data_IF_722516385697
#
_entry.id   IF_722516385697
#
_cell.length_a   1.000
_cell.length_b   1.000
_cell.length_c   1.000
_cell.angle_alpha   90.00
_cell.angle_beta   90.00
_cell.angle_gamma   90.00
#
_symmetry.space_group_name_H-M   'P 1'
#
loop_
_entity.id
_entity.type
_entity.pdbx_description
1 polymer ?
#
# COMPACT_ATOMS: atom_id res chain seq x y z
N UNK A 1 -50.57 -16.91 52.40
CA UNK A 1 -50.72 -16.07 51.57
C UNK A 1 -49.79 -14.88 51.01
N UNK A 2 -49.05 -14.44 49.98
CA UNK A 2 -47.99 -13.31 50.09
C UNK A 2 -46.72 -13.64 50.66
N UNK A 3 -46.08 -13.60 50.17
CA UNK A 3 -44.51 -13.27 50.36
C UNK A 3 -43.97 -11.81 49.74
N UNK A 4 -43.06 -11.68 50.48
CA UNK A 4 -42.27 -10.75 51.46
C UNK A 4 -41.58 -9.97 49.95
N UNK A 5 -40.91 -8.88 50.17
CA UNK A 5 -39.95 -8.18 49.13
C UNK A 5 -38.59 -8.67 49.82
N UNK A 6 -37.29 -7.83 48.51
CA UNK A 6 -36.06 -7.43 48.64
C UNK A 6 -34.79 -8.14 47.89
N UNK A 7 -33.92 -7.42 47.33
CA UNK A 7 -32.72 -7.81 47.12
C UNK A 7 -32.42 -8.02 45.58
N UNK A 8 -32.19 -7.17 45.01
CA UNK A 8 -30.73 -6.76 44.60
C UNK A 8 -29.92 -7.08 43.67
N UNK A 9 -29.82 -6.37 42.42
CA UNK A 9 -28.10 -6.93 41.56
C UNK A 9 -27.30 -7.76 41.95
N UNK A 10 -27.15 -8.39 40.25
CA UNK A 10 -25.69 -8.21 40.19
C UNK A 10 -25.83 -9.13 38.56
N UNK A 11 -24.56 -9.08 38.21
CA UNK A 11 -23.70 -9.27 36.66
C UNK A 11 -24.43 -9.15 35.51
N UNK A 12 -24.54 -8.43 34.42
CA UNK A 12 -24.18 -7.95 33.00
C UNK A 12 -22.86 -8.44 33.16
N UNK A 13 -21.79 -8.92 33.45
CA UNK A 13 -20.42 -9.04 33.35
C UNK A 13 -19.99 -8.68 31.60
N UNK A 14 -20.01 -6.92 31.82
CA UNK A 14 -18.89 -6.34 30.48
C UNK A 14 -18.05 -7.66 29.91
N UNK A 15 -18.13 -7.86 28.45
CA UNK A 15 -17.19 -8.25 28.47
C UNK A 15 -15.95 -7.23 27.62
N UNK A 16 -15.34 -6.54 28.66
CA UNK A 16 -13.73 -6.24 28.11
C UNK A 16 -12.84 -6.76 27.83
N UNK A 17 -13.28 -7.10 26.27
CA UNK A 17 -11.63 -7.55 25.78
C UNK A 17 -10.95 -6.52 25.82
N UNK A 18 -10.00 -6.11 26.86
CA UNK A 18 -8.78 -5.58 26.59
C UNK A 18 -8.17 -6.39 25.96
N UNK A 19 -8.40 -6.41 24.71
CA UNK A 19 -7.40 -6.93 23.56
C UNK A 19 -6.26 -5.72 23.38
N UNK A 20 -5.16 -5.86 23.83
CA UNK A 20 -4.11 -4.69 23.26
C UNK A 20 -4.05 -4.91 21.70
N UNK A 21 -4.81 -4.08 20.80
CA UNK A 21 -4.19 -4.02 19.82
C UNK A 21 -2.71 -3.62 19.48
N UNK A 22 -2.26 -4.95 19.26
CA UNK A 22 -0.81 -5.00 18.76
C UNK A 22 -0.35 -4.95 17.17
N UNK A 23 -1.89 -4.24 16.41
CA UNK A 23 -1.31 -4.19 15.24
C UNK A 23 -0.52 -3.46 15.06
N UNK A 24 0.71 -3.63 14.78
CA UNK A 24 1.72 -2.80 14.04
C UNK A 24 0.88 -2.45 12.73
N UNK A 25 0.91 -1.35 12.46
CA UNK A 25 0.58 -0.71 11.29
C UNK A 25 1.45 -1.45 10.18
N UNK A 26 1.24 -1.86 8.77
CA UNK A 26 1.76 -2.31 7.68
C UNK A 26 3.01 -1.63 7.72
N UNK A 27 3.85 -1.63 7.35
CA UNK A 27 5.17 -1.01 7.04
C UNK A 27 6.14 -1.66 5.64
N UNK A 28 5.99 -1.01 4.81
CA UNK A 28 7.26 -1.37 3.68
C UNK A 28 8.40 -1.78 3.84
N UNK A 29 9.09 -1.08 5.16
CA UNK A 29 10.39 -1.49 5.50
C UNK A 29 10.58 -2.83 5.85
N UNK A 30 9.24 -3.08 6.33
CA UNK A 30 9.02 -4.65 6.96
C UNK A 30 9.15 -5.88 6.21
N UNK A 31 8.19 -5.44 4.86
CA UNK A 31 7.92 -6.20 3.40
C UNK A 31 9.66 -6.05 2.39
N UNK A 32 10.34 -4.47 2.85
CA UNK A 32 11.81 -5.30 1.94
C UNK A 32 12.44 -5.75 2.67
N UNK A 33 12.53 -6.10 4.15
CA UNK A 33 13.79 -6.42 5.00
C UNK A 33 13.63 -8.05 4.50
N UNK A 34 12.64 -8.86 4.05
CA UNK A 34 12.65 -9.94 3.91
C UNK A 34 13.76 -10.51 2.76
N UNK A 35 14.53 -11.35 3.31
CA UNK A 35 16.29 -11.55 2.71
C UNK A 35 15.90 -12.70 1.54
N UNK A 36 14.52 -13.60 1.60
CA UNK A 36 14.70 -14.38 0.78
C UNK A 36 13.96 -13.87 -0.73
N UNK A 37 15.21 -13.87 -1.33
CA UNK A 37 14.64 -13.25 -2.88
C UNK A 37 14.86 -14.26 -3.74
N UNK A 38 14.89 -16.04 -3.49
CA UNK A 38 14.83 -17.20 -4.06
C UNK A 38 13.79 -17.19 -5.27
N UNK A 39 14.01 -17.74 -6.28
CA UNK A 39 13.16 -17.66 -7.21
C UNK A 39 12.52 -16.03 -7.96
N UNK A 40 12.94 -15.04 -7.62
CA UNK A 40 13.12 -14.12 -8.51
C UNK A 40 13.69 -13.87 -9.49
N UNK A 41 14.05 -12.81 -10.26
CA UNK A 41 14.95 -12.42 -11.22
C UNK A 41 15.93 -11.45 -9.92
N UNK A 42 17.52 -11.00 -11.06
CA UNK A 42 18.21 -10.65 -10.20
C UNK A 42 18.93 -9.10 -11.39
N UNK A 43 18.54 -8.38 -10.86
CA UNK A 43 19.14 -6.67 -11.62
C UNK A 43 20.50 -7.03 -11.79
N UNK A 44 21.04 -8.25 -11.24
CA UNK A 44 22.32 -8.64 -11.87
C UNK A 44 23.40 -8.50 -13.32
N UNK A 45 22.59 -8.19 -14.24
CA UNK A 45 23.07 -7.68 -15.86
C UNK A 45 22.11 -6.88 -16.27
N UNK A 46 23.16 -5.58 -17.32
CA UNK A 46 22.57 -5.45 -18.45
C UNK A 46 21.92 -5.70 -19.24
N UNK A 47 19.86 -5.08 -19.02
CA UNK A 47 19.17 -6.10 -20.04
C UNK A 47 18.45 -4.24 -20.65
N UNK A 48 18.78 -4.71 -21.87
CA UNK A 48 17.78 -3.30 -22.87
C UNK A 48 16.66 -3.14 -22.54
N UNK A 49 16.47 -1.90 -22.38
CA UNK A 49 15.24 -1.11 -21.95
C UNK A 49 14.08 -1.15 -23.50
N UNK A 50 13.12 -1.41 -23.49
CA UNK A 50 12.11 -1.28 -24.79
C UNK A 50 10.92 -0.69 -24.33
N UNK A 51 10.85 0.21 -24.85
CA UNK A 51 9.29 1.43 -24.59
C UNK A 51 8.56 1.10 -25.80
N UNK A 52 6.79 0.72 -25.77
CA UNK A 52 6.44 0.69 -24.14
C UNK A 52 6.07 -0.59 -23.21
N UNK A 53 6.83 -1.50 -24.06
CA UNK A 53 7.12 -2.60 -22.85
C UNK A 53 7.28 -2.78 -21.45
N UNK A 54 8.36 -1.60 -21.28
CA UNK A 54 9.50 -1.65 -19.60
C UNK A 54 8.34 -0.50 -19.06
N UNK A 55 7.59 0.18 -19.66
CA UNK A 55 6.53 0.78 -18.76
C UNK A 55 5.48 0.44 -17.74
N UNK A 56 5.38 -0.78 -18.27
CA UNK A 56 4.48 -1.48 -17.26
C UNK A 56 5.35 -2.31 -15.91
N UNK A 57 4.85 -3.19 -15.49
CA UNK A 57 5.01 -4.17 -14.27
C UNK A 57 6.18 -5.22 -14.70
N UNK A 58 7.13 -5.83 -13.68
CA UNK A 58 8.34 -6.52 -14.26
C UNK A 58 8.57 -8.07 -12.64
N UNK A 59 6.93 -8.37 -13.41
CA UNK A 59 6.22 -8.99 -12.13
C UNK A 59 7.01 -10.38 -11.82
N UNK A 60 8.32 -10.62 -12.21
CA UNK A 60 9.65 -11.48 -12.60
C UNK A 60 10.20 -10.79 -11.25
N UNK A 61 10.12 -9.60 -11.16
CA UNK A 61 11.34 -9.22 -9.76
C UNK A 61 10.35 -8.93 -8.48
N UNK A 62 10.79 -8.92 -7.25
CA UNK A 62 10.19 -9.09 -6.03
C UNK A 62 10.00 -7.79 -5.65
N UNK A 63 10.48 -6.65 -5.88
CA UNK A 63 10.02 -5.03 -5.61
C UNK A 63 10.11 -4.62 -7.26
N UNK A 64 8.86 -3.32 -7.21
CA UNK A 64 8.93 -2.56 -8.09
C UNK A 64 8.93 -1.29 -7.52
N UNK A 65 9.43 -0.40 -7.98
CA UNK A 65 8.39 1.19 -8.15
C UNK A 65 8.41 2.08 -9.00
N UNK A 66 7.19 2.95 -9.28
CA UNK A 66 6.78 3.70 -9.62
C UNK A 66 6.52 5.02 -8.94
N UNK A 67 7.96 6.13 -9.31
CA UNK A 67 8.32 7.31 -8.32
C UNK A 67 7.98 8.88 -8.98
N UNK A 68 7.03 9.49 -8.92
CA UNK A 68 6.91 10.99 -9.50
C UNK A 68 6.94 11.74 -8.22
N UNK A 69 8.03 12.45 -8.84
CA UNK A 69 7.92 14.13 -7.45
C UNK A 69 8.02 15.11 -8.59
N UNK A 70 7.50 16.45 -8.24
CA UNK A 70 7.59 17.83 -9.15
C UNK A 70 7.53 18.90 -7.69
N UNK A 71 7.50 19.96 -8.48
CA UNK A 71 7.00 21.56 -7.81
C UNK A 71 5.78 22.06 -8.44
N UNK A 72 5.03 22.41 -8.35
CA UNK A 72 3.61 23.13 -8.56
C UNK A 72 3.86 24.63 -8.08
N UNK A 73 2.79 25.08 -8.73
CA UNK A 73 2.43 26.72 -8.39
C UNK A 73 0.98 26.79 -8.37
N UNK A 74 0.35 27.30 -7.38
CA UNK A 74 -1.25 27.72 -7.42
C UNK A 74 -1.54 28.77 -8.00
N UNK A 75 -2.61 29.61 -8.21
CA UNK A 75 -3.27 30.39 -8.68
C UNK A 75 -2.38 32.14 -8.11
N UNK A 76 -1.72 31.86 -7.07
CA UNK A 76 -1.20 32.83 -6.42
C UNK A 76 0.26 33.03 -6.22
N UNK A 77 0.67 31.98 -7.01
CA UNK A 77 2.38 31.70 -7.37
C UNK A 77 3.01 30.83 -5.92
N UNK A 78 2.34 30.61 -5.00
CA UNK A 78 2.72 29.30 -4.02
C UNK A 78 2.91 28.09 -4.32
N UNK A 79 4.33 28.35 -3.86
CA UNK A 79 5.47 27.09 -4.53
C UNK A 79 5.03 25.32 -3.41
N UNK A 80 4.44 24.43 -4.09
CA UNK A 80 4.25 23.40 -3.32
C UNK A 80 5.21 21.84 -4.14
N UNK A 81 5.98 21.87 -3.41
CA UNK A 81 6.65 20.41 -3.52
C UNK A 81 5.13 19.23 -3.36
N UNK A 82 5.31 17.84 -4.51
CA UNK A 82 4.79 16.96 -4.26
C UNK A 82 5.48 15.74 -4.70
N UNK A 83 5.04 14.29 -4.00
CA UNK A 83 5.89 13.18 -4.30
C UNK A 83 4.37 12.16 -4.16
N UNK A 84 4.56 11.43 -5.06
CA UNK A 84 3.46 9.98 -5.30
C UNK A 84 4.71 9.46 -5.39
N UNK A 85 4.28 7.88 -4.69
CA UNK A 85 5.01 6.53 -4.80
C UNK A 85 3.99 5.35 -5.08
N UNK A 86 4.21 4.95 -5.86
CA UNK A 86 3.27 3.02 -5.80
C UNK A 86 4.10 2.06 -5.82
N UNK A 87 4.52 1.45 -4.59
CA UNK A 87 5.26 0.36 -4.59
C UNK A 87 4.81 -1.05 -4.84
N UNK A 88 5.38 -1.71 -5.27
CA UNK A 88 4.99 -3.08 -5.47
C UNK A 88 5.88 -4.15 -4.82
N UNK A 89 5.74 -5.06 -4.36
CA UNK A 89 6.52 -6.01 -2.93
C UNK A 89 5.24 -7.59 -3.81
N UNK A 90 6.54 -8.88 -4.49
CA UNK A 90 5.81 -10.01 -4.56
C UNK A 90 5.98 -10.51 -3.62
N UNK A 91 5.13 -11.59 -2.68
CA UNK A 91 5.26 -12.53 -1.97
C UNK A 91 5.68 -13.30 -2.30
N UNK A 92 5.70 -13.88 -3.61
CA UNK A 92 6.00 -15.07 -3.86
C UNK A 92 6.17 -14.89 -6.03
N UNK A 93 7.57 -15.82 -6.18
CA UNK A 93 7.99 -15.88 -6.93
C UNK A 93 7.58 -15.91 -8.62
N UNK A 94 6.49 -16.69 -8.59
CA UNK A 94 5.57 -17.32 -9.76
C UNK A 94 3.94 -17.33 -8.91
N UNK A 95 2.96 -16.44 -9.86
CA UNK A 95 1.62 -17.20 -10.21
C UNK A 95 1.06 -17.54 -11.02
N UNK A 96 0.81 -18.95 -10.65
CA UNK A 96 -0.03 -19.90 -10.87
C UNK A 96 -1.20 -19.18 -10.40
N UNK A 97 -1.57 -17.95 -11.38
CA UNK A 97 -3.39 -17.51 -11.36
C UNK A 97 -4.32 -18.42 -11.00
N UNK A 98 -4.36 -19.47 -9.83
CA UNK A 98 -5.46 -19.99 -10.33
C UNK A 98 -6.80 -18.90 -9.85
N UNK A 99 -6.94 -17.97 -8.92
CA UNK A 99 -7.54 -17.16 -8.53
C UNK A 99 -7.09 -16.16 -8.37
N UNK A 100 -7.84 -14.87 -9.00
CA UNK A 100 -7.54 -13.59 -9.01
C UNK A 100 -7.48 -12.86 -7.49
N UNK A 101 -7.38 -13.38 -6.69
CA UNK A 101 -7.56 -12.87 -5.12
C UNK A 101 -6.47 -13.37 -4.50
N UNK A 102 -5.49 -14.49 -5.24
CA UNK A 102 -4.31 -14.69 -5.06
C UNK A 102 -3.36 -14.47 -5.67
N UNK A 103 -3.11 -12.79 -5.69
CA UNK A 103 -1.97 -12.68 -5.82
C UNK A 103 -0.87 -12.89 -5.34
N UNK A 104 0.37 -12.63 -5.67
CA UNK A 104 1.49 -12.92 -4.45
C UNK A 104 1.79 -11.28 -4.26
N UNK A 105 1.08 -10.64 -4.19
CA UNK A 105 1.51 -9.01 -4.86
C UNK A 105 0.98 -7.83 -3.78
N UNK A 106 1.98 -7.53 -3.00
CA UNK A 106 1.00 -6.09 -2.07
C UNK A 106 1.60 -5.16 -3.03
N UNK A 107 0.51 -3.95 -2.90
CA UNK A 107 0.95 -2.66 -2.99
C UNK A 107 0.83 -1.63 -2.34
N UNK A 108 1.73 -0.60 -1.89
CA UNK A 108 1.75 0.64 -1.25
C UNK A 108 1.67 2.18 -2.35
N UNK A 109 1.05 2.82 -1.99
CA UNK A 109 0.95 4.01 -2.48
C UNK A 109 1.21 5.07 -1.56
N UNK A 110 1.85 6.03 -1.75
CA UNK A 110 2.78 7.05 -0.61
C UNK A 110 2.35 8.04 -1.51
N UNK A 111 1.58 9.52 -0.93
CA UNK A 111 1.30 10.95 -1.58
C UNK A 111 1.75 11.60 -0.26
N UNK A 112 2.86 12.99 -1.05
CA UNK A 112 3.05 13.58 -0.01
C UNK A 112 2.40 15.26 -0.57
N UNK A 113 2.35 16.35 -0.19
CA UNK A 113 2.46 17.67 -0.18
C UNK A 113 3.30 18.32 0.35
N UNK A 114 4.16 19.43 0.39
CA UNK A 114 4.74 19.75 0.99
C UNK A 114 4.49 21.20 0.49
N UNK A 115 3.97 22.59 1.29
CA UNK A 115 4.20 23.74 1.59
C UNK A 115 4.99 24.37 1.65
N UNK A 116 5.92 25.23 0.82
CA UNK A 116 7.19 25.89 1.25
C UNK A 116 6.72 27.06 1.74
N UNK A 117 6.17 28.08 2.06
CA UNK A 117 6.05 29.26 2.31
C UNK A 117 5.63 28.99 3.96
N UNK A 118 4.26 27.98 4.32
CA UNK A 118 3.81 27.52 5.61
C UNK A 118 4.58 26.26 6.05
N UNK A 119 5.83 25.79 5.68
CA UNK A 119 7.00 24.71 6.04
C UNK A 119 5.94 23.37 6.45
N UNK A 120 4.90 23.34 5.55
CA UNK A 120 3.53 22.29 6.28
C UNK A 120 4.05 20.89 5.57
N UNK A 121 4.21 20.10 5.88
CA UNK A 121 4.41 18.65 5.41
C UNK A 121 2.92 17.60 5.92
N UNK A 122 2.42 17.39 4.94
CA UNK A 122 1.30 16.10 4.87
C UNK A 122 1.34 14.55 4.27
N UNK A 123 1.65 13.68 4.87
CA UNK A 123 1.53 12.69 3.93
C UNK A 123 0.28 11.72 4.05
N UNK A 124 0.17 10.34 3.11
CA UNK A 124 -1.31 9.72 3.28
C UNK A 124 -0.27 8.48 2.33
N UNK A 125 -0.60 7.23 3.36
CA UNK A 125 -0.18 6.00 2.83
C UNK A 125 -1.42 5.13 2.92
N UNK A 126 -1.90 4.54 1.33
CA UNK A 126 -2.33 3.74 1.86
C UNK A 126 -1.91 1.79 1.04
N UNK A 127 -2.46 0.75 1.76
CA UNK A 127 -1.90 -0.51 1.05
C UNK A 127 -3.43 -1.05 0.18
N UNK A 128 -2.82 -1.94 -0.66
CA UNK A 128 -4.05 -3.13 -1.13
C UNK A 128 -3.25 -4.31 -1.42
N UNK A 129 -4.30 -5.26 -2.32
CA UNK A 129 -3.35 -6.39 -2.78
C UNK A 129 -3.67 -6.04 -4.03
N UNK A 130 -2.33 -6.61 -4.81
CA UNK A 130 -2.43 -6.59 -6.45
C UNK A 130 -4.13 -7.48 -6.77
N UNK A 131 -4.20 -6.40 -7.35
CA UNK A 131 -5.82 -7.31 -8.45
C UNK A 131 -6.18 -6.11 -9.65
N UNK A 132 -6.79 -6.43 -10.56
CA UNK A 132 -7.07 -5.27 -11.40
C UNK A 132 -8.40 -4.49 -11.42
N UNK A 133 -8.82 -4.39 -10.00
CA UNK A 133 -9.46 -3.54 -9.53
C UNK A 133 -9.15 -2.96 -8.36
N UNK A 134 -8.21 -3.16 -7.50
CA UNK A 134 -7.67 -3.19 -6.60
C UNK A 134 -6.33 -1.74 -6.27
N UNK A 135 -5.35 -2.70 -7.28
CA UNK A 135 -3.74 -2.16 -7.00
C UNK A 135 -3.48 -2.81 -8.33
N UNK A 136 -2.47 -2.13 -9.25
CA UNK A 136 -1.76 -2.76 -10.36
C UNK A 136 -1.41 -1.48 -11.67
N UNK A 137 -0.16 -1.91 -12.16
CA UNK A 137 -0.25 -1.11 -13.41
C UNK A 137 -0.83 -1.58 -15.10
N UNK A 138 -1.56 -0.90 -16.07
CA UNK A 138 -1.20 -0.91 -17.11
C UNK A 138 -0.49 -0.02 -18.38
N UNK A 139 -0.56 -0.63 -19.17
CA UNK A 139 0.22 0.24 -20.39
C UNK A 139 -0.22 0.69 -21.19
N UNK A 140 -1.29 1.11 -21.45
CA UNK A 140 -2.16 1.39 -22.83
C UNK A 140 -3.85 1.33 -21.86
N UNK A 141 -4.08 3.04 -21.75
CA UNK A 141 -3.21 4.03 -21.45
C UNK A 141 -2.29 3.23 -20.40
N UNK A 142 -1.62 4.41 -20.33
CA UNK A 142 -0.47 4.20 -18.79
C UNK A 142 -1.60 4.43 -17.58
N UNK A 143 -1.33 3.64 -16.42
CA UNK A 143 -1.88 4.04 -15.32
C UNK A 143 -1.39 3.29 -14.37
N UNK A 144 -0.54 3.60 -13.37
CA UNK A 144 -0.20 2.75 -11.88
C UNK A 144 -1.58 3.82 -10.83
N UNK A 145 -2.16 2.28 -10.20
CA UNK A 145 -3.31 3.10 -9.60
C UNK A 145 -3.04 1.89 -8.15
N UNK A 146 -3.89 2.60 -7.25
CA UNK A 146 -4.51 2.00 -5.99
C UNK A 146 -5.89 1.90 -5.82
N UNK A 147 -6.48 1.71 -5.86
CA UNK A 147 -7.95 1.90 -5.77
C UNK A 147 -8.16 3.10 -6.47
N UNK A 148 -9.04 4.02 -5.69
CA UNK A 148 -9.00 5.46 -6.47
C UNK A 148 -8.23 6.54 -6.74
N UNK A 149 -6.63 6.07 -6.16
CA UNK A 149 -5.48 6.77 -6.38
C UNK A 149 -5.32 6.50 -8.11
N UNK A 150 -4.81 7.29 -8.99
CA UNK A 150 -4.84 7.11 -10.56
C UNK A 150 -3.85 8.19 -10.96
#
# INVERSE_FOLDING_TARGET
MSAKRLWSLCALAAIAACGTDDSRPLSMNALYENPNAAGFLRADKVVPIQFPRDHGEHLDFQTEWWYVVGIVSDEDQREFGFQFTLFRQALTPSETMVDPWRTGQIYMAHFAVSDIDLRNHVAFDRFSRGHSKLAGVSTVPFKAFLEDWV
#
